data_IF_048372657138
#
_entry.id   IF_048372657138
#
_cell.length_a   1.000
_cell.length_b   1.000
_cell.length_c   1.000
_cell.angle_alpha   90.00
_cell.angle_beta   90.00
_cell.angle_gamma   90.00
#
_symmetry.space_group_name_H-M   'P 1'
#
loop_
_entity.id
_entity.type
_entity.pdbx_description
1 polymer ?
#
# COMPACT_ATOMS: atom_id res chain seq x y z
N UNK A 1 18.53 -70.29 24.25
CA UNK A 1 17.74 -69.78 23.19
C UNK A 1 17.71 -68.26 23.75
N UNK A 2 18.53 -67.29 22.87
CA UNK A 2 18.57 -65.93 23.41
C UNK A 2 17.73 -64.99 22.43
N UNK A 3 16.61 -64.20 23.58
CA UNK A 3 15.92 -63.48 22.48
C UNK A 3 16.42 -62.28 22.46
N UNK A 4 16.81 -61.67 21.52
CA UNK A 4 17.18 -60.02 21.74
C UNK A 4 15.83 -59.61 20.95
N UNK A 5 15.77 -58.62 22.45
CA UNK A 5 14.38 -57.35 22.17
C UNK A 5 15.07 -56.29 21.15
N UNK A 6 14.78 -55.91 20.25
CA UNK A 6 14.98 -54.56 19.70
C UNK A 6 14.57 -53.86 20.10
N UNK A 7 14.61 -52.37 20.85
CA UNK A 7 13.94 -51.09 21.28
C UNK A 7 14.12 -50.30 19.67
N UNK A 8 13.11 -49.88 19.47
CA UNK A 8 12.99 -48.48 18.23
C UNK A 8 12.67 -47.94 18.74
N UNK A 9 13.88 -46.61 19.13
CA UNK A 9 13.86 -45.48 19.41
C UNK A 9 13.35 -44.31 18.18
N UNK A 10 12.03 -44.34 18.28
CA UNK A 10 11.06 -43.21 17.03
C UNK A 10 11.69 -41.92 17.71
N UNK A 11 12.60 -41.11 17.00
CA UNK A 11 12.83 -39.74 17.38
C UNK A 11 11.69 -38.90 16.87
N UNK A 12 10.85 -38.67 17.65
CA UNK A 12 9.68 -37.21 16.85
C UNK A 12 10.92 -36.27 16.66
N UNK A 13 10.74 -35.77 15.27
CA UNK A 13 11.54 -34.19 15.34
C UNK A 13 10.43 -33.52 15.50
N UNK A 14 9.98 -32.34 16.22
CA UNK A 14 9.22 -31.31 16.74
C UNK A 14 9.75 -30.60 15.03
N UNK A 15 8.76 -30.73 14.41
CA UNK A 15 9.10 -29.43 13.22
C UNK A 15 8.16 -28.12 14.17
N UNK A 16 9.13 -27.07 14.75
CA UNK A 16 8.90 -25.90 14.87
C UNK A 16 8.58 -25.30 13.10
N UNK A 17 6.93 -25.51 13.44
CA UNK A 17 6.04 -24.28 12.70
C UNK A 17 6.80 -23.21 13.14
N UNK A 18 7.43 -22.32 12.03
CA UNK A 18 7.60 -20.94 11.74
C UNK A 18 6.46 -20.43 11.70
N UNK A 19 5.68 -19.91 12.59
CA UNK A 19 4.26 -18.83 12.13
C UNK A 19 4.91 -17.91 10.96
N UNK A 20 3.58 -18.19 9.63
CA UNK A 20 4.18 -16.75 9.12
C UNK A 20 4.05 -15.59 9.66
N UNK A 21 5.16 -14.86 9.61
CA UNK A 21 5.67 -13.83 10.00
C UNK A 21 5.17 -12.51 9.37
N UNK A 22 4.38 -12.92 8.09
CA UNK A 22 3.89 -11.89 7.07
C UNK A 22 2.18 -12.26 7.28
N UNK A 23 1.43 -11.21 7.24
CA UNK A 23 0.33 -10.79 6.91
C UNK A 23 -0.40 -10.33 5.40
N UNK A 24 -0.66 -10.85 4.70
CA UNK A 24 -1.07 -11.12 2.82
C UNK A 24 -2.45 -9.92 3.32
N UNK A 25 -1.93 -8.91 2.52
CA UNK A 25 -3.44 -7.73 2.27
C UNK A 25 -3.75 -7.46 0.77
N UNK A 26 -2.59 -7.74 -0.21
CA UNK A 26 -2.62 -8.03 -1.51
C UNK A 26 -2.49 -9.16 -1.90
N UNK A 27 -2.81 -9.68 -2.77
CA UNK A 27 -2.06 -11.28 -3.21
C UNK A 27 -2.19 -11.21 -4.70
N UNK A 28 -2.22 -10.39 -5.08
CA UNK A 28 -2.53 -9.70 -7.04
C UNK A 28 -1.67 -11.18 -7.60
N UNK A 29 -0.31 -11.41 -7.59
CA UNK A 29 0.21 -12.56 -7.79
C UNK A 29 -0.34 -13.68 -7.96
N UNK A 30 -1.17 -14.11 -6.99
CA UNK A 30 -1.95 -15.38 -7.06
C UNK A 30 -3.37 -14.93 -7.96
N UNK A 31 -3.40 -14.17 -8.23
CA UNK A 31 -4.69 -13.61 -9.15
C UNK A 31 -6.10 -13.36 -8.16
N UNK A 32 -5.71 -12.59 -7.41
CA UNK A 32 -6.80 -12.87 -6.53
C UNK A 32 -7.02 -11.38 -5.75
N UNK A 33 -8.17 -10.56 -5.83
CA UNK A 33 -8.81 -9.26 -5.40
C UNK A 33 -9.87 -9.73 -4.16
N UNK A 34 -9.42 -10.24 -3.14
CA UNK A 34 -10.46 -10.75 -2.07
C UNK A 34 -10.54 -10.23 -0.95
N UNK A 35 -11.85 -9.18 -0.92
CA UNK A 35 -12.11 -8.20 0.16
C UNK A 35 -11.51 -6.77 -0.08
N UNK A 36 -10.68 -6.88 -1.11
CA UNK A 36 -10.78 -5.11 -2.37
C UNK A 36 -12.37 -4.79 -2.59
N UNK A 37 -12.51 -3.67 -1.79
CA UNK A 37 -14.11 -2.69 -2.32
C UNK A 37 -13.34 -1.58 -3.56
N UNK A 38 -13.92 -1.41 -3.94
CA UNK A 38 -13.81 0.06 -5.22
C UNK A 38 -14.68 0.98 -4.58
N UNK A 39 -14.14 2.37 -4.87
CA UNK A 39 -14.63 3.37 -4.59
C UNK A 39 -14.44 4.28 -5.32
N UNK A 40 -15.34 4.99 -6.33
CA UNK A 40 -15.42 6.20 -7.24
C UNK A 40 -15.48 7.04 -6.68
N UNK A 41 -15.12 8.73 -6.39
CA UNK A 41 -14.70 9.52 -6.24
C UNK A 41 -15.29 11.12 -7.72
N UNK A 42 -14.53 10.40 -8.73
CA UNK A 42 -14.95 11.02 -9.75
C UNK A 42 -14.19 10.13 -10.80
N UNK A 43 -15.28 9.96 -11.40
CA UNK A 43 -15.45 8.54 -13.08
C UNK A 43 -14.57 7.55 -12.01
N UNK A 44 -13.63 6.94 -13.47
CA UNK A 44 -13.31 5.29 -13.05
C UNK A 44 -11.99 5.21 -13.12
N UNK A 45 -10.98 5.03 -12.86
CA UNK A 45 -9.73 4.31 -13.18
C UNK A 45 -9.94 2.86 -13.29
N UNK A 46 -9.64 2.55 -14.36
CA UNK A 46 -9.51 0.82 -14.46
C UNK A 46 -8.54 0.18 -13.88
N UNK A 47 -8.65 -0.73 -12.97
CA UNK A 47 -7.70 -1.50 -12.01
C UNK A 47 -8.41 -3.06 -13.03
N UNK A 48 -6.92 -3.19 -12.89
CA UNK A 48 -7.36 -5.16 -13.59
C UNK A 48 -6.23 -5.81 -13.20
N UNK A 49 -6.49 -6.82 -12.81
CA UNK A 49 -5.38 -8.15 -12.85
C UNK A 49 -4.83 -8.60 -14.17
N UNK A 50 -3.25 -8.07 -14.05
CA UNK A 50 -2.78 -8.59 -15.64
C UNK A 50 -1.22 -8.82 -15.54
N UNK A 51 -0.99 -9.78 -16.34
CA UNK A 51 0.57 -10.38 -16.06
C UNK A 51 1.63 -9.44 -16.91
N UNK A 52 2.53 -8.66 -16.31
CA UNK A 52 3.86 -8.09 -16.14
C UNK A 52 4.66 -8.93 -16.52
N UNK A 53 5.51 -9.14 -17.08
CA UNK A 53 6.94 -9.42 -16.88
C UNK A 53 7.23 -11.05 -16.31
N UNK A 54 5.76 -11.89 -16.78
CA UNK A 54 5.90 -13.34 -16.00
C UNK A 54 4.90 -13.17 -14.74
N UNK A 55 4.67 -11.92 -13.79
CA UNK A 55 3.78 -12.11 -12.72
C UNK A 55 2.81 -11.03 -12.72
N UNK A 56 1.61 -11.97 -12.61
CA UNK A 56 0.38 -11.11 -12.15
C UNK A 56 0.65 -10.16 -10.92
N UNK A 57 -0.05 -8.85 -11.45
CA UNK A 57 -0.11 -8.17 -10.71
C UNK A 57 -1.26 -7.19 -10.58
N UNK A 58 -1.40 -6.08 -9.96
CA UNK A 58 -2.67 -5.42 -10.36
C UNK A 58 -2.24 -4.21 -10.96
N UNK A 59 -2.78 -3.94 -12.04
CA UNK A 59 -2.69 -2.32 -13.25
C UNK A 59 -3.76 -1.78 -12.62
N UNK A 60 -3.39 -0.05 -13.01
CA UNK A 60 -4.64 0.55 -12.73
C UNK A 60 -4.19 1.84 -14.03
N UNK A 61 -5.03 2.32 -14.73
CA UNK A 61 -4.96 3.19 -15.80
C UNK A 61 -5.71 4.35 -15.86
N UNK A 62 -5.78 5.77 -15.29
CA UNK A 62 -6.52 6.61 -14.95
C UNK A 62 -6.44 7.45 -16.23
N UNK A 63 -7.84 8.23 -16.19
CA UNK A 63 -7.58 9.10 -17.66
C UNK A 63 -8.86 10.03 -17.16
N UNK A 64 -8.56 11.10 -16.75
CA UNK A 64 -9.33 12.27 -16.00
C UNK A 64 -10.19 11.82 -15.29
N UNK A 65 -9.81 11.11 -13.90
CA UNK A 65 -10.71 9.93 -13.12
C UNK A 65 -9.74 10.17 -11.75
N UNK A 66 -10.74 9.98 -10.48
CA UNK A 66 -10.31 9.35 -9.54
C UNK A 66 -11.10 8.21 -8.63
N UNK A 67 -10.54 7.39 -8.81
CA UNK A 67 -10.94 6.06 -8.13
C UNK A 67 -9.86 5.33 -7.18
N UNK A 68 -10.39 4.36 -6.42
CA UNK A 68 -9.11 3.79 -5.77
C UNK A 68 -10.12 2.35 -5.33
N UNK A 69 -9.37 1.17 -4.69
CA UNK A 69 -9.27 0.30 -4.35
C UNK A 69 -8.62 -0.14 -2.62
N UNK A 70 -9.89 -0.10 -1.82
CA UNK A 70 -9.51 -0.48 -1.04
C UNK A 70 -9.71 -1.74 0.09
N UNK A 71 -9.12 -2.15 1.22
CA UNK A 71 -9.15 -3.34 1.83
C UNK A 71 -9.16 -3.17 3.21
N UNK A 72 -10.65 -3.14 3.65
CA UNK A 72 -10.64 -3.01 5.59
C UNK A 72 -10.44 -4.44 6.28
N UNK A 73 -9.37 -4.18 6.92
CA UNK A 73 -9.03 -5.04 7.78
C UNK A 73 -8.17 -4.04 8.89
N UNK A 74 -8.45 -4.91 10.21
CA UNK A 74 -7.84 -4.44 11.40
C UNK A 74 -6.59 -5.28 11.02
N UNK A 75 -5.20 -4.57 11.47
CA UNK A 75 -4.04 -4.81 11.17
C UNK A 75 -3.47 -4.84 12.61
N UNK A 76 -2.78 -5.41 13.68
CA UNK A 76 -2.22 -5.28 14.27
C UNK A 76 -0.60 -5.05 14.64
N UNK A 77 -0.28 -3.94 14.58
CA UNK A 77 0.93 -2.93 14.25
C UNK A 77 2.34 -3.55 15.50
N UNK A 78 1.90 -4.29 16.60
CA UNK A 78 2.85 -4.54 17.24
C UNK A 78 3.65 -5.75 17.21
N UNK A 79 2.36 -6.94 16.22
CA UNK A 79 2.73 -7.58 15.61
C UNK A 79 3.61 -8.02 13.90
N UNK A 80 2.69 -6.61 13.60
CA UNK A 80 3.53 -6.68 12.39
C UNK A 80 3.52 -5.28 11.57
N UNK A 81 4.69 -4.20 11.98
CA UNK A 81 4.55 -2.65 11.86
C UNK A 81 4.87 -2.58 10.58
N UNK A 82 5.53 -3.71 9.40
CA UNK A 82 6.33 -2.83 8.17
C UNK A 82 5.40 -3.64 7.24
N UNK A 83 4.85 -2.08 6.77
CA UNK A 83 3.89 -2.71 5.00
C UNK A 83 5.21 -2.11 3.94
N UNK A 84 5.03 -3.49 3.18
CA UNK A 84 5.76 -3.89 2.27
C UNK A 84 4.88 -3.89 0.76
N UNK A 85 5.38 -3.53 -0.30
CA UNK A 85 4.74 -3.23 -1.54
C UNK A 85 5.75 -2.82 -2.62
N UNK A 86 5.39 -3.53 -3.54
CA UNK A 86 6.04 -3.09 -4.72
C UNK A 86 5.26 -1.93 -5.90
N UNK A 87 5.55 -1.24 -6.71
CA UNK A 87 4.84 -0.56 -7.70
C UNK A 87 5.45 -0.14 -8.47
N UNK A 88 5.59 0.43 -9.60
CA UNK A 88 5.80 0.68 -11.01
C UNK A 88 4.86 2.21 -11.64
N UNK A 89 5.19 3.15 -12.16
CA UNK A 89 4.45 4.01 -12.78
C UNK A 89 4.73 3.81 -14.66
N UNK A 90 3.96 4.12 -15.67
CA UNK A 90 4.51 4.24 -16.92
C UNK A 90 4.26 5.42 -17.22
N UNK A 91 3.82 6.35 -16.84
CA UNK A 91 3.54 8.05 -17.04
C UNK A 91 3.61 8.74 -16.15
N UNK A 92 4.37 9.69 -15.74
CA UNK A 92 4.74 11.05 -15.17
C UNK A 92 3.58 11.88 -15.34
N UNK A 93 3.06 12.62 -14.50
CA UNK A 93 2.35 13.98 -14.40
C UNK A 93 3.42 14.76 -13.93
N UNK A 94 3.42 15.59 -14.88
CA UNK A 94 3.87 16.87 -14.69
C UNK A 94 3.85 18.06 -14.48
N UNK A 95 4.40 19.50 -14.47
CA UNK A 95 3.89 20.69 -14.33
C UNK A 95 2.88 20.88 -13.10
N UNK A 96 2.51 20.21 -12.37
CA UNK A 96 1.28 20.30 -10.84
C UNK A 96 2.06 20.40 -10.01
N UNK A 97 0.99 21.66 -9.36
CA UNK A 97 1.34 21.58 -7.95
C UNK A 97 0.59 20.83 -7.06
N UNK A 98 1.12 19.42 -7.01
CA UNK A 98 0.90 18.58 -6.20
C UNK A 98 -0.32 18.68 -4.33
N UNK A 99 0.55 20.17 -3.88
CA UNK A 99 0.19 20.58 -2.39
C UNK A 99 -1.01 21.66 -2.65
N UNK A 100 -1.45 21.57 -3.50
CA UNK A 100 -2.86 22.12 -4.19
C UNK A 100 -3.49 21.14 -4.71
N UNK A 101 -5.05 21.48 -4.23
CA UNK A 101 -6.26 20.79 -4.71
C UNK A 101 -6.07 20.62 -6.06
N UNK A 102 -5.65 21.96 -7.23
CA UNK A 102 -5.91 21.86 -8.48
C UNK A 102 -4.95 20.50 -9.21
N UNK A 103 -3.54 20.21 -8.11
CA UNK A 103 -2.67 19.14 -8.65
C UNK A 103 -2.86 18.22 -7.56
N UNK A 104 -3.39 17.74 -6.82
CA UNK A 104 -3.77 16.49 -6.34
C UNK A 104 -4.09 15.31 -7.21
N UNK A 105 -3.19 14.93 -7.94
CA UNK A 105 -3.37 13.87 -8.68
C UNK A 105 -1.91 12.80 -8.84
N UNK A 106 -1.66 11.64 -9.11
CA UNK A 106 -0.69 10.39 -8.44
C UNK A 106 -0.77 9.47 -9.34
N UNK A 107 0.12 9.42 -10.10
CA UNK A 107 0.32 8.23 -11.36
C UNK A 107 0.14 6.93 -9.67
N UNK A 108 0.51 6.64 -8.64
CA UNK A 108 0.75 5.78 -7.74
C UNK A 108 0.06 6.12 -6.05
N UNK A 109 -0.59 5.69 -5.44
CA UNK A 109 -0.69 5.95 -4.14
C UNK A 109 -1.02 4.68 -3.40
N UNK A 110 0.01 5.00 -2.29
CA UNK A 110 -0.79 3.62 -1.15
C UNK A 110 -0.91 4.01 0.16
N UNK A 111 -2.16 3.79 0.69
CA UNK A 111 -2.90 4.50 1.96
C UNK A 111 -2.48 3.42 2.97
N UNK A 112 -2.31 3.89 4.52
CA UNK A 112 -2.97 3.43 5.72
C UNK A 112 -3.59 4.09 6.08
N UNK A 113 -5.06 3.88 7.02
CA UNK A 113 -6.37 4.31 7.20
C UNK A 113 -6.20 4.02 8.94
N UNK A 114 -6.37 4.95 9.85
CA UNK A 114 -6.72 4.33 11.18
C UNK A 114 -8.21 5.43 10.99
N UNK A 115 -8.99 4.71 11.63
CA UNK A 115 -10.71 4.99 11.81
C UNK A 115 -11.20 5.63 12.59
N UNK A 116 -12.03 6.94 13.06
CA UNK A 116 -11.66 7.75 14.21
C UNK A 116 -13.29 7.75 15.14
N UNK A 117 -13.53 5.52 14.75
CA UNK A 117 -14.46 5.24 15.43
C UNK A 117 -16.05 5.94 15.07
N UNK A 118 -16.80 6.31 16.00
CA UNK A 118 -17.89 7.42 15.94
C UNK A 118 -17.74 7.98 15.19
N UNK A 119 -16.19 9.03 15.41
CA UNK A 119 -16.16 10.41 15.41
C UNK A 119 -15.25 10.28 13.92
N UNK A 120 -15.84 10.34 12.55
CA UNK A 120 -15.43 9.93 11.24
C UNK A 120 -14.23 11.12 11.12
N UNK A 121 -14.74 12.37 11.80
CA UNK A 121 -13.48 13.56 11.67
C UNK A 121 -12.63 13.45 12.21
N UNK A 122 -12.20 12.18 13.18
CA UNK A 122 -11.15 11.64 13.86
C UNK A 122 -10.20 11.32 13.22
N UNK A 123 -10.43 10.43 11.79
CA UNK A 123 -10.16 9.51 10.87
C UNK A 123 -8.41 9.86 10.25
N UNK A 124 -7.55 9.71 10.23
CA UNK A 124 -6.64 9.71 9.73
C UNK A 124 -5.76 9.06 8.97
N UNK A 125 -4.90 9.48 8.60
CA UNK A 125 -4.40 8.71 6.91
C UNK A 125 -2.89 9.13 6.98
N UNK A 126 -2.15 7.68 6.38
CA UNK A 126 -0.83 8.62 5.38
C UNK A 126 -0.69 7.98 4.62
N UNK A 127 -0.84 8.63 3.34
CA UNK A 127 -0.64 8.67 1.75
C UNK A 127 0.93 8.31 1.09
N UNK A 128 1.13 7.09 1.11
CA UNK A 128 2.55 7.18 0.72
C UNK A 128 2.29 7.30 -1.12
N UNK A 129 3.10 8.71 -1.71
CA UNK A 129 2.98 9.15 -3.32
C UNK A 129 4.14 8.54 -4.18
N UNK A 130 3.68 8.00 -5.34
CA UNK A 130 4.94 8.66 -6.25
C UNK A 130 4.40 9.55 -6.77
N UNK A 131 5.42 10.85 -6.52
CA UNK A 131 5.07 12.23 -6.80
C UNK A 131 5.88 12.53 -8.06
N UNK A 132 5.32 13.22 -9.11
CA UNK A 132 5.53 13.62 -10.14
C UNK A 132 6.66 14.85 -10.72
N UNK A 133 6.30 15.93 -9.30
CA UNK A 133 6.94 17.36 -8.79
C UNK A 133 7.20 17.19 -7.99
N UNK A 134 7.09 16.63 -7.00
CA UNK A 134 7.42 16.89 -5.36
C UNK A 134 8.22 15.77 -5.16
N UNK A 135 9.54 16.21 -4.34
CA UNK A 135 11.27 15.99 -4.31
C UNK A 135 10.69 14.36 -3.21
N UNK A 136 11.16 13.94 -3.58
CA UNK A 136 11.36 12.58 -2.63
C UNK A 136 11.81 12.83 -1.40
N UNK A 137 11.16 12.00 -0.35
CA UNK A 137 11.36 12.57 1.02
C UNK A 137 10.59 13.67 1.36
N UNK A 138 9.75 14.54 0.57
CA UNK A 138 8.51 15.51 1.28
C UNK A 138 7.50 15.08 1.84
N UNK A 139 7.54 15.98 2.52
CA UNK A 139 5.84 15.66 3.15
C UNK A 139 5.17 16.86 3.48
N UNK A 140 3.47 16.85 3.34
CA UNK A 140 3.02 17.73 3.22
C UNK A 140 1.16 17.41 3.74
N UNK A 141 0.65 18.32 4.13
CA UNK A 141 -1.01 17.89 4.28
C UNK A 141 -1.50 17.31 3.45
N UNK A 142 -2.45 17.01 2.90
CA UNK A 142 -3.54 16.59 1.98
C UNK A 142 -4.25 17.80 1.64
N UNK A 143 -4.18 18.13 0.59
CA UNK A 143 -5.47 19.20 0.33
C UNK A 143 -6.84 19.27 0.46
N UNK A 144 -7.09 17.77 0.63
CA UNK A 144 -8.69 18.13 0.58
C UNK A 144 -8.56 17.86 2.05
N UNK A 145 -7.77 17.03 2.84
CA UNK A 145 -8.21 16.38 4.25
C UNK A 145 -7.34 17.28 5.03
N UNK A 146 -6.63 18.35 4.49
CA UNK A 146 -5.76 18.38 5.79
C UNK A 146 -4.80 17.99 6.69
N UNK A 147 -4.07 18.26 7.72
CA UNK A 147 -3.39 17.78 8.40
C UNK A 147 -3.82 16.29 9.38
N UNK A 148 -5.33 15.85 8.51
CA UNK A 148 -6.02 14.90 9.05
C UNK A 148 -5.48 13.46 7.93
N UNK A 149 -4.77 14.14 6.97
CA UNK A 149 -4.23 12.89 5.89
C UNK A 149 -2.71 13.45 5.33
N UNK A 150 -1.97 12.76 5.61
CA UNK A 150 -0.53 13.25 5.32
C UNK A 150 0.26 13.04 4.15
N UNK A 151 0.54 13.39 3.59
CA UNK A 151 1.08 13.06 2.09
C UNK A 151 2.99 12.80 2.16
N UNK A 152 3.28 12.11 1.96
CA UNK A 152 5.23 11.38 1.68
C UNK A 152 5.41 10.88 0.94
N UNK A 153 6.19 11.48 -0.02
CA UNK A 153 6.44 11.16 -1.29
C UNK A 153 7.61 10.14 -1.20
N UNK A 154 7.65 9.04 -1.49
CA UNK A 154 8.51 7.81 -1.78
C UNK A 154 8.57 7.79 -3.07
N UNK A 155 8.94 8.35 -3.86
CA UNK A 155 9.80 8.99 -5.09
C UNK A 155 9.42 9.96 -5.62
N UNK A 156 10.14 10.37 -6.41
CA UNK A 156 10.18 11.75 -7.04
C UNK A 156 9.90 11.65 -8.37
N UNK A 157 9.85 13.23 -8.96
CA UNK A 157 10.13 13.45 -10.26
C UNK A 157 11.76 12.65 -11.13
N UNK A 158 12.68 11.99 -10.42
CA UNK A 158 14.06 11.86 -10.28
C UNK A 158 13.62 10.01 -10.85
N UNK A 159 12.72 9.42 -9.91
CA UNK A 159 12.43 8.00 -10.16
C UNK A 159 12.02 7.89 -11.77
N UNK A 160 12.64 6.62 -11.91
CA UNK A 160 12.87 5.82 -13.59
C UNK A 160 11.06 5.34 -13.56
N UNK A 161 10.65 5.88 -14.73
CA UNK A 161 9.80 5.06 -15.52
C UNK A 161 9.44 3.45 -15.62
N UNK A 162 8.88 2.55 -15.81
CA UNK A 162 8.88 1.28 -16.37
C UNK A 162 9.51 0.82 -15.40
N UNK A 163 10.07 1.19 -13.73
CA UNK A 163 10.93 0.12 -13.07
C UNK A 163 10.28 -0.18 -11.71
N UNK A 164 9.80 -1.24 -11.55
CA UNK A 164 9.56 -1.83 -10.18
C UNK A 164 10.79 -0.69 -9.20
N UNK A 165 9.78 -0.45 -8.24
CA UNK A 165 10.65 0.02 -6.81
C UNK A 165 9.71 -0.29 -5.85
N UNK A 166 10.28 -1.15 -5.09
CA UNK A 166 10.29 -1.69 -3.44
C UNK A 166 9.94 -0.71 -2.39
N UNK A 167 8.68 -0.90 -1.90
CA UNK A 167 9.13 0.15 -0.15
C UNK A 167 8.71 -0.92 0.87
N UNK A 168 9.54 -0.53 1.85
CA UNK A 168 9.16 -0.72 3.05
C UNK A 168 9.31 0.46 4.29
N UNK A 169 8.02 0.18 4.80
CA UNK A 169 7.73 1.57 6.16
C UNK A 169 7.42 0.90 7.17
N UNK A 170 7.73 1.14 8.07
CA UNK A 170 7.36 1.26 9.71
C UNK A 170 6.28 2.26 9.43
N UNK A 171 5.23 1.66 10.09
CA UNK A 171 3.89 2.43 9.60
C UNK A 171 3.26 3.40 11.49
N UNK A 172 3.97 2.32 12.63
CA UNK A 172 3.95 3.06 13.91
C UNK A 172 4.75 4.33 13.73
N UNK A 173 6.15 4.09 13.41
CA UNK A 173 7.32 5.15 12.89
C UNK A 173 6.80 6.37 12.10
N UNK A 174 5.95 6.03 11.09
CA UNK A 174 5.70 7.21 10.24
C UNK A 174 4.40 8.00 10.96
N UNK A 175 3.41 7.02 11.66
CA UNK A 175 2.21 8.09 12.43
C UNK A 175 2.73 8.78 13.38
N UNK A 176 3.88 8.51 14.16
CA UNK A 176 4.30 9.02 15.40
C UNK A 176 5.04 10.46 14.38
N UNK A 177 6.11 10.46 13.65
CA UNK A 177 6.46 10.94 13.02
C UNK A 177 5.40 12.48 12.18
N UNK A 178 4.75 11.83 11.72
CA UNK A 178 3.98 12.62 10.74
C UNK A 178 2.59 13.10 11.23
N UNK A 179 1.88 12.86 11.97
CA UNK A 179 0.95 12.70 13.05
C UNK A 179 0.90 13.11 14.32
N UNK A 180 2.01 13.25 15.04
CA UNK A 180 2.47 12.60 16.43
C UNK A 180 1.42 11.69 17.08
N UNK A 181 1.17 10.58 16.38
CA UNK A 181 0.36 9.84 17.14
C UNK A 181 0.87 8.51 17.50
N UNK A 182 0.57 7.97 18.55
CA UNK A 182 1.36 6.50 18.50
C UNK A 182 -0.44 5.70 18.23
N UNK A 183 -0.15 4.71 17.41
CA UNK A 183 -0.86 3.93 17.04
C UNK A 183 -0.67 2.52 17.24
N UNK A 184 -1.28 1.78 17.73
CA UNK A 184 -1.39 0.33 17.58
C UNK A 184 -1.40 -0.98 16.64
N UNK A 185 -3.14 -0.37 15.61
CA UNK A 185 -3.56 -0.60 15.00
C UNK A 185 -3.70 0.27 13.77
N UNK A 186 -3.92 -0.08 12.45
CA UNK A 186 -4.72 0.80 11.31
C UNK A 186 -5.96 -0.31 10.81
N UNK A 187 -6.88 0.51 10.31
CA UNK A 187 -7.98 -0.45 9.97
C UNK A 187 -8.62 -0.62 8.55
N UNK A 188 -7.56 0.21 7.55
CA UNK A 188 -7.85 -0.47 6.34
C UNK A 188 -6.33 -0.02 5.78
N UNK A 189 -5.66 -0.38 4.79
CA UNK A 189 -5.23 0.06 3.39
C UNK A 189 -5.75 0.14 1.71
N UNK A 190 -5.41 1.11 1.34
CA UNK A 190 -6.06 1.83 0.19
C UNK A 190 -4.92 1.63 -1.01
N UNK A 191 -5.63 1.77 -1.92
CA UNK A 191 -4.44 2.36 -3.25
C UNK A 191 -5.46 3.11 -4.26
N UNK A 192 -4.99 3.90 -5.02
CA UNK A 192 -5.59 4.67 -5.92
C UNK A 192 -4.33 5.57 -6.89
N UNK A 193 -5.06 5.84 -7.79
CA UNK A 193 -4.15 6.09 -9.05
C UNK A 193 -5.41 7.29 -9.65
N UNK A 194 -5.11 8.61 -9.67
CA UNK A 194 -5.89 9.29 -10.00
C UNK A 194 -5.37 10.66 -11.05
N UNK A 195 -6.39 11.42 -11.73
CA UNK A 195 -5.96 12.40 -12.47
C UNK A 195 -7.18 13.11 -12.91
N UNK A 196 -8.17 13.54 -11.77
CA UNK A 196 -9.34 13.85 -11.99
C UNK A 196 -9.39 15.10 -12.18
N UNK A 197 -7.97 15.83 -11.39
CA UNK A 197 -7.86 17.33 -10.85
C UNK A 197 -7.20 18.09 -12.33
N UNK A 198 -5.89 17.23 -12.77
CA UNK A 198 -5.07 17.95 -13.67
C UNK A 198 -5.81 17.45 -15.54
N UNK A 199 -6.90 16.73 -15.33
CA UNK A 199 -7.19 16.18 -16.34
C UNK A 199 -6.39 15.36 -17.35
N UNK A 200 -5.62 14.33 -16.96
CA UNK A 200 -4.11 14.08 -17.66
C UNK A 200 -4.91 12.48 -17.66
N UNK A 201 -3.72 11.75 -17.54
CA UNK A 201 -3.48 10.20 -17.62
C UNK A 201 -2.58 9.27 -17.54
N UNK A 202 -2.65 8.71 -16.37
CA UNK A 202 -1.69 7.83 -16.32
C UNK A 202 -1.70 6.33 -15.98
N UNK A 203 -1.29 5.36 -16.40
CA UNK A 203 -0.68 4.15 -15.55
C UNK A 203 0.09 3.72 -14.58
N UNK A 204 -0.39 2.96 -13.58
CA UNK A 204 0.36 2.56 -12.86
C UNK A 204 0.31 0.96 -12.53
N UNK A 205 1.56 0.36 -11.88
CA UNK A 205 0.96 -1.05 -11.47
C UNK A 205 1.53 -1.27 -10.14
N UNK A 206 0.86 -2.26 -9.56
CA UNK A 206 1.39 -2.64 -8.01
C UNK A 206 1.01 -4.16 -7.94
N UNK A 207 2.20 -4.39 -7.16
CA UNK A 207 2.98 -5.80 -6.99
C UNK A 207 2.22 -5.93 -5.29
N UNK A 208 2.24 -7.75 -4.96
CA UNK A 208 1.60 -7.65 -3.78
C UNK A 208 2.21 -6.51 -2.67
N UNK A 209 0.63 -6.53 -1.56
CA UNK A 209 0.71 -6.21 -0.50
C UNK A 209 1.00 -6.98 0.71
N UNK A 210 1.79 -6.58 1.58
CA UNK A 210 1.56 -7.72 2.94
C UNK A 210 2.42 -7.07 3.86
N UNK A 211 2.28 -6.86 5.42
CA UNK A 211 2.57 -6.53 6.65
C UNK A 211 3.69 -7.57 7.13
N UNK A 212 4.41 -7.21 7.63
CA UNK A 212 5.82 -7.66 8.17
C UNK A 212 6.59 -7.36 9.84
N UNK A 213 6.79 -8.79 10.47
CA UNK A 213 7.34 -8.49 11.81
C UNK A 213 8.68 -7.49 11.87
N UNK A 214 8.95 -7.82 10.73
CA UNK A 214 10.90 -6.93 10.17
C UNK A 214 10.83 -7.04 8.97
#
# INVERSE_FOLDING_TARGET
>A
MKTSIWICLMLLTLQNAVADSELAIGEFSRNRLDGWQHKSFQGETQYRLETLDGVTVLTADSHAAASGLFKQQVIDLEQTPFLNWSWRIGKRLSGLNEQSKIGDDYAARVYVVVKGGLAFWQTRAINYVWAGNTKKDSVWANAFAGDHAMMLALRGPEAPLNVWQTEKRDIRADFKQLLGQNIQSIDAVAIMTDTDNSGGQVSAAYGDIWFSKD
#
